data_IF_156007461069
#
_entry.id   IF_156007461069
#
_cell.length_a   1.000
_cell.length_b   1.000
_cell.length_c   1.000
_cell.angle_alpha   90.00
_cell.angle_beta   90.00
_cell.angle_gamma   90.00
#
_symmetry.space_group_name_H-M   'P 1'
#
loop_
_entity.id
_entity.type
_entity.pdbx_description
1 polymer ?
#
# COMPACT_ATOMS: atom_id res chain seq x y z
N UNK A 1 7.88 -7.53 19.56
CA UNK A 1 7.87 -6.38 18.32
C UNK A 1 8.72 -5.24 18.30
N UNK A 2 9.56 -4.19 17.85
CA UNK A 2 10.48 -3.19 18.54
C UNK A 2 9.54 -2.68 18.66
N UNK A 3 9.75 -1.77 19.40
CA UNK A 3 9.48 0.10 20.13
C UNK A 3 8.98 0.66 18.89
N UNK A 4 7.85 1.39 18.64
CA UNK A 4 7.88 1.94 17.33
C UNK A 4 9.00 3.25 17.56
N UNK A 5 9.98 3.97 16.18
CA UNK A 5 10.67 4.64 16.68
C UNK A 5 10.29 5.40 15.65
N UNK A 6 9.33 5.61 14.94
CA UNK A 6 8.72 6.59 14.34
C UNK A 6 7.25 6.52 14.11
N UNK A 7 7.10 7.58 13.74
CA UNK A 7 5.86 8.03 13.46
C UNK A 7 5.37 8.87 11.85
N UNK A 8 4.07 7.75 11.52
CA UNK A 8 4.09 7.93 10.38
C UNK A 8 2.74 8.34 9.92
N UNK A 9 2.21 8.86 11.02
CA UNK A 9 0.72 9.76 10.74
C UNK A 9 1.09 10.89 10.63
N UNK A 10 -0.13 11.34 9.63
CA UNK A 10 -0.25 12.58 8.76
C UNK A 10 1.27 12.33 7.64
N UNK A 11 2.16 11.72 7.56
CA UNK A 11 2.75 11.33 6.25
C UNK A 11 2.78 11.04 5.09
N UNK A 12 3.54 11.68 3.51
CA UNK A 12 2.93 11.70 2.31
C UNK A 12 4.25 10.15 2.14
N UNK A 13 4.32 8.57 2.14
CA UNK A 13 4.84 8.16 1.53
C UNK A 13 4.84 7.19 0.35
N UNK A 14 6.28 7.34 -0.37
CA UNK A 14 6.19 6.84 -1.61
C UNK A 14 7.01 5.51 -1.54
N UNK A 15 5.95 4.56 -2.24
CA UNK A 15 6.43 3.38 -2.34
C UNK A 15 6.63 3.00 -3.78
N UNK A 16 7.97 2.39 -3.72
CA UNK A 16 8.51 1.81 -5.56
C UNK A 16 8.01 0.67 -5.00
N UNK A 17 7.67 -0.02 -6.21
CA UNK A 17 7.24 -1.53 -6.22
C UNK A 17 5.84 -1.83 -5.63
N UNK A 18 4.91 -1.05 -5.84
CA UNK A 18 3.92 -1.01 -5.16
C UNK A 18 2.81 -2.16 -5.40
N UNK A 19 2.97 -2.62 -6.60
CA UNK A 19 2.12 -3.56 -7.13
C UNK A 19 2.58 -5.53 -7.01
N UNK A 20 4.38 -4.67 -7.02
CA UNK A 20 5.23 -6.14 -6.11
C UNK A 20 4.57 -6.81 -5.04
N UNK A 21 5.51 -7.52 -4.84
CA UNK A 21 4.95 -8.69 -3.71
C UNK A 21 5.47 -8.37 -2.18
N UNK A 22 6.55 -7.62 -2.03
CA UNK A 22 6.70 -6.54 -0.53
C UNK A 22 5.95 -5.67 -1.01
N UNK A 23 5.66 -4.64 -1.97
CA UNK A 23 5.13 -3.73 -1.68
C UNK A 23 3.65 -3.32 -1.51
N UNK A 24 3.17 -4.83 -2.62
CA UNK A 24 1.76 -4.18 -1.77
C UNK A 24 1.18 -4.60 -0.27
N UNK A 25 1.74 -5.87 0.24
CA UNK A 25 1.76 -6.33 2.04
C UNK A 25 2.13 -4.97 2.50
N UNK A 26 2.76 -4.04 2.04
CA UNK A 26 3.37 -3.19 2.39
C UNK A 26 2.64 -1.91 2.52
N UNK A 27 1.72 -1.39 1.82
CA UNK A 27 1.21 -0.97 1.36
C UNK A 27 -0.13 -1.10 2.26
N UNK A 28 -0.60 -2.32 2.37
CA UNK A 28 -2.10 -3.14 3.12
C UNK A 28 -1.67 -2.40 4.91
N UNK A 29 -0.17 -2.89 5.02
CA UNK A 29 0.07 -2.97 6.27
C UNK A 29 0.15 -1.31 6.59
N UNK A 30 0.47 -0.56 5.90
CA UNK A 30 0.59 1.23 6.25
C UNK A 30 -0.81 1.52 6.36
N UNK A 31 -2.07 1.41 5.45
CA UNK A 31 -3.23 1.56 5.36
C UNK A 31 -3.70 1.46 6.64
N UNK A 32 -3.62 -0.08 7.29
CA UNK A 32 -4.29 -0.42 8.49
C UNK A 32 -3.46 0.01 9.71
N UNK A 33 -2.59 0.24 9.95
CA UNK A 33 -1.50 0.78 10.86
C UNK A 33 -1.21 2.44 11.58
N UNK A 34 -1.13 3.17 10.05
CA UNK A 34 -0.13 4.20 10.16
C UNK A 34 -1.01 5.69 9.86
N UNK A 35 -2.48 5.11 9.94
CA UNK A 35 -3.74 6.35 9.44
C UNK A 35 -3.75 7.48 10.83
N UNK A 36 -4.00 8.56 9.90
CA UNK A 36 -3.77 9.12 8.60
C UNK A 36 -2.48 8.54 7.83
N UNK A 37 -2.58 8.51 6.43
CA UNK A 37 -1.28 8.96 6.00
C UNK A 37 -1.77 8.62 4.39
N UNK A 38 -1.01 9.36 3.43
CA UNK A 38 -1.03 10.12 2.23
C UNK A 38 -0.26 8.74 1.43
N UNK A 39 -0.02 7.67 0.89
CA UNK A 39 0.27 6.57 -0.43
C UNK A 39 0.45 7.21 -1.73
N UNK A 40 1.76 7.37 -2.03
CA UNK A 40 1.83 7.29 -3.36
C UNK A 40 2.47 6.09 -3.76
N UNK A 41 2.11 5.10 -4.40
CA UNK A 41 2.31 3.66 -4.92
C UNK A 41 2.80 4.21 -6.69
N UNK A 42 3.82 3.12 -7.13
CA UNK A 42 4.80 3.45 -8.31
C UNK A 42 5.19 2.01 -8.85
N UNK A 43 4.55 1.82 -9.51
CA UNK A 43 5.30 0.21 -10.11
C UNK A 43 5.51 0.50 -11.37
N UNK A 44 6.77 -0.55 -12.03
CA UNK A 44 6.89 -1.09 -13.28
C UNK A 44 6.22 -1.99 -13.42
N UNK A 45 5.08 -1.92 -13.93
CA UNK A 45 4.18 -3.01 -14.71
C UNK A 45 4.68 -3.88 -15.66
N UNK A 46 5.84 -4.17 -15.61
CA UNK A 46 6.46 -5.28 -17.00
C UNK A 46 5.98 -6.85 -16.98
N UNK A 47 6.19 -7.13 -17.50
CA UNK A 47 5.45 -8.85 -18.09
C UNK A 47 6.67 -9.67 -17.40
N UNK A 48 7.50 -9.44 -17.05
CA UNK A 48 9.13 -9.82 -16.10
C UNK A 48 8.59 -10.64 -15.16
N UNK A 49 7.04 -10.28 -14.58
CA UNK A 49 6.29 -11.58 -13.83
C UNK A 49 5.15 -11.24 -14.25
N UNK A 50 4.16 -12.45 -14.19
CA UNK A 50 2.62 -12.62 -14.88
C UNK A 50 1.84 -11.39 -14.17
N UNK A 51 1.46 -10.93 -15.26
CA UNK A 51 0.96 -9.36 -14.78
C UNK A 51 -0.43 -9.21 -14.02
N UNK A 52 -1.06 -10.37 -14.59
CA UNK A 52 -2.72 -11.17 -13.60
C UNK A 52 -2.29 -11.00 -11.62
N UNK A 53 -1.13 -11.56 -11.41
CA UNK A 53 -0.50 -11.50 -9.66
C UNK A 53 -0.46 -9.92 -9.24
N UNK A 54 0.07 -8.60 -10.49
CA UNK A 54 0.12 -7.32 -9.65
C UNK A 54 -1.61 -6.91 -10.07
N UNK A 55 -2.34 -7.58 -10.86
CA UNK A 55 -3.37 -6.81 -10.48
C UNK A 55 -4.59 -6.52 -9.87
N UNK A 56 -4.61 -8.40 -9.45
CA UNK A 56 -5.06 -8.73 -8.35
C UNK A 56 -4.16 -8.38 -6.94
N UNK A 57 -3.25 -7.97 -7.07
CA UNK A 57 -2.80 -6.90 -5.27
C UNK A 57 -3.65 -5.61 -5.63
N UNK A 58 -3.31 -5.17 -6.71
CA UNK A 58 -4.10 -3.92 -7.10
C UNK A 58 -5.36 -3.78 -6.35
N UNK A 59 -6.05 -4.94 -6.67
CA UNK A 59 -7.50 -5.36 -6.16
C UNK A 59 -7.76 -5.34 -5.16
N UNK A 60 -6.79 -5.82 -4.15
CA UNK A 60 -6.76 -6.19 -2.96
C UNK A 60 -6.66 -4.61 -2.00
N UNK A 61 -5.50 -3.57 -2.43
CA UNK A 61 -5.04 -2.34 -2.22
C UNK A 61 -6.61 -1.78 -2.10
N UNK A 62 -7.13 -1.76 -3.19
CA UNK A 62 -8.53 -0.88 -3.69
C UNK A 62 -9.65 -1.04 -2.77
N UNK A 63 -9.79 -2.73 -2.70
CA UNK A 63 -10.88 -3.01 -2.06
C UNK A 63 -10.60 -2.48 -0.49
N UNK A 64 -9.50 -2.39 0.56
CA UNK A 64 -9.17 -2.01 1.13
C UNK A 64 -9.70 -0.63 1.52
N UNK A 65 -9.20 0.33 0.66
CA UNK A 65 -9.17 1.84 0.57
C UNK A 65 -11.30 1.92 0.46
N UNK A 66 -12.21 0.92 -0.41
CA UNK A 66 -13.77 0.67 -0.06
C UNK A 66 -14.10 0.52 0.98
N UNK A 67 -13.37 -0.77 1.74
CA UNK A 67 -14.32 -1.14 2.90
C UNK A 67 -13.95 -0.06 3.95
N UNK A 68 -13.66 1.05 4.38
CA UNK A 68 -13.56 2.30 5.23
C UNK A 68 -13.37 3.73 4.87
N UNK A 69 -13.87 3.75 3.68
CA UNK A 69 -14.14 5.75 2.67
C UNK A 69 -13.74 6.41 3.76
N UNK A 70 -14.35 6.34 5.13
CA UNK A 70 -14.04 7.72 5.82
C UNK A 70 -12.61 7.71 6.31
N UNK A 71 -11.91 6.72 6.53
CA UNK A 71 -10.72 6.03 6.69
C UNK A 71 -9.56 6.24 5.98
N UNK A 72 -9.82 7.17 4.52
CA UNK A 72 -9.24 7.44 3.44
C UNK A 72 -9.30 8.42 2.75
N UNK A 73 -10.12 9.36 3.37
CA UNK A 73 -10.21 11.08 2.67
C UNK A 73 -9.46 12.11 3.68
#
# INVERSE_FOLDING_TARGET
MREKNVILTNKVILVTGAAGFIGSNLVLELLREAHPVHIIGIDNMNDYYDVFIKEYRLEQIGATLVSDPMKYN
#
